data_IF_399694942027
#
_entry.id   IF_399694942027
#
_cell.length_a   1.000
_cell.length_b   1.000
_cell.length_c   1.000
_cell.angle_alpha   90.00
_cell.angle_beta   90.00
_cell.angle_gamma   90.00
#
_symmetry.space_group_name_H-M   'P 1'
#
loop_
_entity.id
_entity.type
_entity.pdbx_description
1 polymer ?
#
# COMPACT_ATOMS: atom_id res chain seq x y z
N UNK A 1 19.32 6.30 2.03
CA UNK A 1 18.31 5.86 2.34
C UNK A 1 17.26 4.40 1.70
N UNK A 2 17.16 4.78 0.61
CA UNK A 2 16.64 3.41 -0.47
C UNK A 2 17.07 1.75 0.03
N UNK A 3 18.65 1.97 0.51
CA UNK A 3 19.07 0.34 0.62
C UNK A 3 20.10 0.33 1.70
N UNK A 4 19.43 1.47 2.84
CA UNK A 4 20.05 1.62 3.94
C UNK A 4 20.51 0.08 5.17
N UNK A 5 21.63 -0.75 5.60
CA UNK A 5 21.63 -1.76 5.86
C UNK A 5 20.30 -1.91 6.71
N UNK A 6 20.00 -1.37 7.70
CA UNK A 6 18.72 -1.59 8.75
C UNK A 6 17.77 -1.84 7.83
N UNK A 7 17.55 -1.18 6.94
CA UNK A 7 16.14 -1.27 5.68
C UNK A 7 16.24 -2.68 5.14
N UNK A 8 17.05 -2.95 4.50
CA UNK A 8 17.42 -4.01 3.27
C UNK A 8 17.12 -5.51 4.58
N UNK A 9 17.86 -5.37 5.97
CA UNK A 9 18.23 -6.17 6.84
C UNK A 9 15.85 -6.80 7.18
N UNK A 10 15.51 -5.82 7.55
CA UNK A 10 14.02 -5.49 7.70
C UNK A 10 12.78 -6.19 6.71
N UNK A 11 13.47 -5.59 5.34
CA UNK A 11 12.54 -5.47 4.87
C UNK A 11 12.44 -7.05 4.07
N UNK A 12 13.61 -7.61 3.95
CA UNK A 12 14.17 -9.20 3.77
C UNK A 12 13.36 -10.21 5.09
N UNK A 13 12.91 -10.00 5.95
CA UNK A 13 12.35 -10.19 6.85
C UNK A 13 10.80 -10.33 6.41
N UNK A 14 10.62 -8.73 6.35
CA UNK A 14 8.78 -8.47 6.04
C UNK A 14 7.85 -8.76 5.30
N UNK A 15 8.86 -8.52 3.65
CA UNK A 15 8.81 -8.95 2.19
C UNK A 15 9.30 -10.05 1.57
N UNK A 16 10.40 -10.67 2.62
CA UNK A 16 10.67 -11.60 1.88
C UNK A 16 12.22 -10.75 0.87
N UNK A 17 13.16 -11.78 0.56
CA UNK A 17 14.51 -11.57 -0.02
C UNK A 17 13.80 -10.80 -1.84
N UNK A 18 14.40 -10.30 -2.43
CA UNK A 18 14.91 -9.50 -3.59
C UNK A 18 12.97 -8.13 -3.28
N UNK A 19 12.82 -7.68 -2.36
CA UNK A 19 11.89 -6.61 -2.57
C UNK A 19 12.25 -5.86 -3.56
N UNK A 20 11.80 -4.98 -3.78
CA UNK A 20 11.37 -3.75 -4.44
C UNK A 20 10.60 -2.70 -4.59
N UNK A 21 11.40 -1.13 -5.00
CA UNK A 21 10.96 0.07 -4.75
C UNK A 21 9.35 0.09 -5.28
N UNK A 22 8.03 0.51 -5.08
CA UNK A 22 6.37 0.43 -4.89
C UNK A 22 6.16 1.95 -5.28
N UNK A 23 6.48 2.88 -4.24
CA UNK A 23 5.79 4.16 -4.53
C UNK A 23 7.56 4.57 -3.92
N UNK A 24 7.20 6.03 -4.30
CA UNK A 24 7.74 6.96 -3.74
C UNK A 24 9.33 7.22 -4.36
N UNK A 25 10.09 7.84 -3.53
CA UNK A 25 10.16 8.83 -2.21
C UNK A 25 8.97 9.97 -2.42
N UNK A 26 8.09 10.24 -1.22
CA UNK A 26 6.88 11.15 -0.97
C UNK A 26 7.89 11.86 0.35
N UNK A 27 7.92 13.25 -0.14
CA UNK A 27 8.57 14.37 0.90
C UNK A 27 6.58 14.45 1.79
N UNK A 28 6.79 14.45 3.11
CA UNK A 28 5.80 14.49 3.88
C UNK A 28 6.02 15.58 4.59
N UNK A 29 5.46 16.74 4.28
CA UNK A 29 5.70 18.11 5.28
C UNK A 29 4.38 18.37 5.68
N UNK A 30 4.47 19.20 6.77
CA UNK A 30 3.56 20.04 7.40
C UNK A 30 4.06 21.01 8.99
N UNK A 31 3.02 21.94 8.35
CA UNK A 31 3.07 23.11 9.78
C UNK A 31 2.21 23.15 10.70
N UNK A 32 2.25 23.78 11.75
CA UNK A 32 1.10 24.23 13.01
C UNK A 32 -0.32 24.11 12.35
N UNK A 33 -1.56 23.06 13.00
CA UNK A 33 -2.77 23.50 11.75
C UNK A 33 -2.71 22.26 10.58
N UNK A 34 -1.74 21.53 10.15
CA UNK A 34 -1.82 20.90 9.38
C UNK A 34 -2.95 19.90 9.64
N UNK A 35 -3.79 19.42 8.49
CA UNK A 35 -4.95 18.52 9.05
C UNK A 35 -4.55 17.14 9.22
N UNK A 36 -5.08 16.22 9.76
CA UNK A 36 -5.12 14.90 9.91
C UNK A 36 -5.51 14.03 8.33
N UNK A 37 -5.84 12.72 8.58
CA UNK A 37 -6.42 12.06 7.52
C UNK A 37 -7.22 10.92 8.39
N UNK A 38 -8.46 10.96 7.70
CA UNK A 38 -9.46 9.80 8.10
C UNK A 38 -8.26 8.19 7.71
N UNK A 39 -8.38 7.40 9.13
CA UNK A 39 -7.35 5.88 9.02
C UNK A 39 -7.57 5.41 7.86
N UNK A 40 -7.21 4.62 6.85
CA UNK A 40 -7.04 3.88 6.01
C UNK A 40 -6.17 2.47 6.13
N UNK A 41 -6.14 1.77 4.96
CA UNK A 41 -5.47 0.65 4.98
C UNK A 41 -6.66 -0.74 5.47
N UNK A 42 -5.98 -1.69 6.40
CA UNK A 42 -6.33 -2.81 6.57
C UNK A 42 -6.52 -4.15 5.80
N UNK A 43 -6.20 -3.62 4.41
CA UNK A 43 -6.69 -4.67 3.51
C UNK A 43 -7.86 -5.05 3.40
N UNK A 44 -9.19 -3.76 3.64
CA UNK A 44 -10.23 -3.79 3.31
C UNK A 44 -10.80 -3.28 2.14
N UNK A 45 -11.59 -3.91 1.23
CA UNK A 45 -12.03 -5.64 0.94
C UNK A 45 -10.38 -6.30 0.82
N UNK A 46 -10.21 -7.31 1.27
CA UNK A 46 -8.96 -8.00 1.15
C UNK A 46 -7.88 -7.93 -0.46
N UNK A 47 -6.92 -7.12 -0.42
CA UNK A 47 -5.88 -6.95 -1.44
C UNK A 47 -4.69 -7.51 -1.03
N UNK A 48 -4.44 -9.13 -1.60
CA UNK A 48 -3.41 -9.83 -1.60
C UNK A 48 -2.11 -9.33 -1.97
N UNK A 49 -2.00 -7.87 -2.81
CA UNK A 49 -0.71 -7.41 -3.44
C UNK A 49 -0.25 -6.36 -2.20
N UNK A 50 -0.84 -6.42 -1.44
CA UNK A 50 -0.66 -5.85 0.05
C UNK A 50 -0.86 -6.39 1.35
N UNK A 51 -1.38 -8.09 1.05
CA UNK A 51 -1.83 -8.25 2.40
C UNK A 51 -0.51 -9.12 3.50
N UNK A 52 -1.04 -9.05 4.61
CA UNK A 52 0.08 -9.43 5.70
C UNK A 52 -0.15 -10.65 5.87
N UNK A 53 0.82 -11.76 5.84
CA UNK A 53 0.48 -13.14 6.37
C UNK A 53 1.87 -13.98 7.20
N UNK A 54 1.27 -14.84 8.30
CA UNK A 54 2.21 -15.24 9.00
C UNK A 54 1.65 -16.57 9.19
N UNK A 55 2.56 -17.38 8.83
CA UNK A 55 3.30 -19.07 8.99
C UNK A 55 4.34 -19.16 9.30
N UNK A 56 4.15 -20.19 10.59
CA UNK A 56 5.03 -20.41 11.78
C UNK A 56 6.03 -19.32 12.36
N UNK A 57 7.51 -18.81 12.08
CA UNK A 57 8.31 -18.05 12.54
C UNK A 57 8.55 -17.31 11.37
N UNK A 58 7.54 -17.19 10.38
CA UNK A 58 7.74 -16.41 8.97
C UNK A 58 6.80 -15.89 8.98
N UNK A 59 7.21 -14.61 8.60
CA UNK A 59 6.27 -13.39 8.44
C UNK A 59 5.98 -12.88 6.95
N UNK A 60 4.91 -12.75 6.21
CA UNK A 60 5.02 -12.15 4.97
C UNK A 60 4.10 -10.89 5.00
N UNK A 61 4.32 -9.49 4.35
CA UNK A 61 3.33 -8.62 3.76
C UNK A 61 4.26 -8.15 2.28
N UNK A 62 3.50 -8.12 1.06
CA UNK A 62 3.22 -7.68 -0.19
C UNK A 62 3.60 -6.55 0.08
N UNK A 63 3.51 -5.17 0.79
CA UNK A 63 3.72 -4.28 0.90
C UNK A 63 4.02 -3.46 2.26
N UNK A 64 5.44 -3.03 2.39
CA UNK A 64 5.66 -2.33 3.84
C UNK A 64 6.25 -1.39 3.15
N UNK A 65 5.68 -0.28 3.96
CA UNK A 65 5.96 1.29 4.11
C UNK A 65 7.30 1.58 4.54
N UNK A 66 8.26 2.27 4.47
CA UNK A 66 9.56 3.26 5.32
C UNK A 66 9.31 4.65 5.12
N UNK A 67 9.18 4.90 6.76
CA UNK A 67 9.04 6.76 6.87
C UNK A 67 10.22 6.94 7.84
N UNK A 68 11.01 7.93 6.83
CA UNK A 68 12.47 8.30 7.68
C UNK A 68 11.80 9.63 8.41
N UNK A 69 12.21 9.61 9.70
CA UNK A 69 11.76 11.29 10.12
C UNK A 69 12.74 12.11 10.03
N UNK A 70 12.97 13.20 9.54
CA UNK A 70 13.58 14.15 9.39
C UNK A 70 13.57 15.09 10.36
N UNK A 71 12.73 15.37 11.20
CA UNK A 71 12.12 16.32 12.12
C UNK A 71 12.04 15.28 13.51
N UNK A 72 11.93 15.72 14.63
CA UNK A 72 11.48 14.88 15.87
C UNK A 72 10.09 15.36 15.74
N UNK A 73 9.20 14.09 16.18
CA UNK A 73 8.03 13.67 16.08
C UNK A 73 8.17 13.12 17.76
N UNK A 74 7.53 14.47 18.73
CA UNK A 74 7.38 13.78 20.15
C UNK A 74 5.79 13.68 20.41
N UNK A 75 5.28 13.17 21.55
CA UNK A 75 4.12 13.06 21.99
C UNK A 75 3.17 14.17 22.06
N UNK A 76 1.93 14.09 21.37
CA UNK A 76 0.75 15.15 20.87
C UNK A 76 1.42 16.18 20.34
N UNK A 77 2.46 16.21 19.19
CA UNK A 77 2.46 16.75 17.71
C UNK A 77 1.93 16.55 16.74
N UNK A 78 1.40 15.28 17.12
CA UNK A 78 0.17 14.83 15.57
C UNK A 78 1.56 13.85 14.98
N UNK A 79 0.67 13.41 13.24
CA UNK A 79 1.13 13.03 12.64
C UNK A 79 1.01 11.65 12.85
N UNK A 80 2.15 10.50 12.47
CA UNK A 80 1.94 9.01 11.97
C UNK A 80 0.80 8.31 12.83
N UNK A 81 0.22 8.16 12.87
CA UNK A 81 -0.77 6.89 14.02
C UNK A 81 -1.34 5.89 12.90
N UNK A 82 -1.09 4.58 13.91
CA UNK A 82 -1.69 3.05 13.25
C UNK A 82 -2.42 2.54 14.21
N UNK A 83 -3.37 1.85 14.19
CA UNK A 83 -3.95 0.79 14.91
C UNK A 83 -2.89 -0.26 14.91
N UNK A 84 -2.42 -0.83 15.93
CA UNK A 84 -1.68 -2.09 16.00
C UNK A 84 -2.58 -3.19 15.98
N UNK A 85 -1.95 -4.20 15.42
CA UNK A 85 -2.92 -5.72 15.33
C UNK A 85 -3.77 -5.50 14.08
N UNK A 86 -4.17 -4.23 13.70
CA UNK A 86 -4.94 -4.24 12.63
C UNK A 86 -5.25 -4.79 10.91
N UNK A 87 -3.89 -5.22 10.78
CA UNK A 87 -3.63 -6.24 9.86
C UNK A 87 -4.27 -7.66 9.80
N UNK A 88 -4.22 -7.89 11.28
CA UNK A 88 -4.86 -9.31 11.26
C UNK A 88 -6.50 -9.60 11.79
N UNK A 89 -7.44 -8.51 11.53
CA UNK A 89 -8.38 -7.68 11.66
C UNK A 89 -9.38 -8.58 10.30
N UNK A 90 -10.32 -9.67 10.86
CA UNK A 90 -11.25 -9.97 10.08
C UNK A 90 -12.57 -9.38 9.99
N UNK A 91 -12.79 -8.22 10.59
CA UNK A 91 -13.77 -7.09 9.99
C UNK A 91 -14.13 -5.83 10.35
N UNK A 92 -14.68 -4.95 9.48
CA UNK A 92 -14.56 -3.71 9.65
C UNK A 92 -13.82 -2.94 10.43
N UNK A 93 -13.10 -2.16 10.25
CA UNK A 93 -12.29 -1.12 11.23
C UNK A 93 -13.39 -0.22 11.47
N UNK A 94 -14.07 0.05 13.06
CA UNK A 94 -15.17 0.98 13.49
C UNK A 94 -15.26 2.21 12.90
N UNK A 95 -16.53 2.96 12.53
CA UNK A 95 -15.92 4.41 12.04
C UNK A 95 -15.83 5.26 12.82
N UNK A 96 -15.74 5.35 14.18
CA UNK A 96 -15.26 6.07 14.94
C UNK A 96 -14.07 6.09 15.55
N UNK A 97 -13.20 4.99 15.11
CA UNK A 97 -11.77 4.60 15.26
C UNK A 97 -10.96 5.19 13.73
N UNK A 98 -12.14 4.78 12.72
CA UNK A 98 -11.16 5.57 11.36
C UNK A 98 -11.43 6.94 11.93
N UNK A 99 -12.24 7.84 11.90
CA UNK A 99 -12.40 9.06 12.11
C UNK A 99 -11.63 9.75 12.84
N UNK A 100 -11.05 9.20 14.18
CA UNK A 100 -10.60 8.90 15.82
C UNK A 100 -11.25 9.78 16.39
N UNK A 101 -12.55 10.23 16.08
CA UNK A 101 -13.80 10.62 16.77
C UNK A 101 -13.71 9.62 18.43
N UNK A 102 -13.77 8.43 18.18
CA UNK A 102 -13.77 7.60 19.34
C UNK A 102 -13.29 6.38 19.13
N UNK A 103 -11.54 6.73 19.18
CA UNK A 103 -10.62 5.81 19.07
C UNK A 103 -10.53 4.17 19.78
N UNK A 104 -11.77 4.38 20.88
CA UNK A 104 -11.56 3.12 21.75
C UNK A 104 -10.41 3.04 22.59
N UNK A 105 -9.34 4.02 22.59
CA UNK A 105 -7.97 3.75 22.68
C UNK A 105 -7.31 3.14 22.13
N UNK A 106 -7.47 2.44 20.78
CA UNK A 106 -6.82 1.41 19.69
C UNK A 106 -5.94 2.15 19.20
N UNK A 107 -5.72 3.26 18.93
CA UNK A 107 -5.13 4.16 18.21
C UNK A 107 -3.81 4.72 18.78
N UNK A 108 -2.48 4.62 18.05
CA UNK A 108 -1.08 4.42 19.09
C UNK A 108 -0.49 5.83 17.82
N UNK A 109 0.15 6.86 18.42
CA UNK A 109 1.19 7.75 18.31
C UNK A 109 2.47 7.27 18.20
N UNK A 110 3.15 6.70 17.52
CA UNK A 110 4.57 6.66 18.03
C UNK A 110 5.67 8.10 18.19
N UNK A 111 6.38 7.80 18.98
CA UNK A 111 6.95 8.92 19.37
C UNK A 111 8.42 8.36 18.67
N UNK A 112 8.96 9.80 18.09
CA UNK A 112 9.95 8.92 16.85
C UNK A 112 11.63 10.76 17.43
N UNK A 113 12.31 10.29 16.50
CA UNK A 113 13.75 11.40 16.89
C UNK A 113 13.83 11.40 14.92
N UNK A 114 14.35 12.70 14.74
CA UNK A 114 15.06 12.82 13.67
C UNK A 114 16.24 11.65 13.45
N UNK A 115 15.86 11.13 12.40
CA UNK A 115 17.03 10.15 12.08
C UNK A 115 16.32 8.44 12.18
N UNK A 116 15.12 8.54 12.92
CA UNK A 116 14.64 7.31 12.93
C UNK A 116 13.91 6.70 11.99
N UNK A 117 13.45 5.53 11.78
CA UNK A 117 12.58 5.08 10.92
C UNK A 117 11.67 3.99 11.62
N UNK A 118 10.57 4.24 11.15
CA UNK A 118 9.26 3.72 11.08
C UNK A 118 8.40 2.58 10.02
N UNK A 119 8.60 1.27 10.35
CA UNK A 119 8.43 0.46 9.35
C UNK A 119 6.32 0.39 9.59
N UNK A 120 5.57 0.25 8.54
CA UNK A 120 4.41 -0.05 8.74
C UNK A 120 4.03 -0.95 7.38
N UNK A 121 2.45 -1.48 7.60
CA UNK A 121 2.43 -2.30 6.19
C UNK A 121 1.19 -1.30 6.07
N UNK A 122 1.41 -0.26 5.20
CA UNK A 122 1.06 0.71 4.65
C UNK A 122 -0.67 0.47 3.71
N UNK A 123 -0.98 -0.79 3.57
CA UNK A 123 -2.17 -1.32 2.62
C UNK A 123 -2.54 -2.53 4.09
N UNK A 124 -1.73 -2.92 4.64
CA UNK A 124 -2.84 -3.99 5.45
C UNK A 124 -3.17 -3.59 6.61
N UNK A 125 -2.23 -2.46 7.07
CA UNK A 125 -2.75 -2.23 8.82
C UNK A 125 -3.20 -0.86 8.74
N UNK A 126 -4.16 -0.43 9.54
CA UNK A 126 -5.26 0.85 9.71
C UNK A 126 -4.21 1.83 10.23
N UNK A 127 -3.91 2.93 9.25
CA UNK A 127 -3.04 4.13 9.55
C UNK A 127 -3.53 4.76 9.09
N UNK A 128 -3.16 6.40 9.63
CA UNK A 128 -3.27 7.76 9.19
C UNK A 128 -2.30 8.81 9.73
N UNK A 129 -2.81 9.81 9.69
CA UNK A 129 -2.06 10.83 10.56
C UNK A 129 -3.29 11.55 11.50
N UNK A 130 -2.96 11.76 12.79
CA UNK A 130 -3.69 13.59 13.56
C UNK A 130 -2.98 14.54 12.92
N UNK A 131 -3.80 15.58 13.13
CA UNK A 131 -3.67 17.18 12.57
C UNK A 131 -2.22 17.33 13.38
N UNK A 132 -1.47 18.50 12.94
CA UNK A 132 -0.38 18.55 13.59
C UNK A 132 -0.07 19.41 14.39
N UNK A 133 0.27 19.54 15.86
CA UNK A 133 0.27 20.80 16.49
C UNK A 133 1.28 21.22 16.88
N UNK A 134 2.79 20.97 16.33
CA UNK A 134 3.84 21.82 16.78
C UNK A 134 4.28 22.86 16.24
N UNK A 135 4.67 23.82 16.52
CA UNK A 135 5.25 24.66 16.06
C UNK A 135 6.62 24.54 15.15
N UNK A 136 7.34 23.25 15.26
CA UNK A 136 8.06 22.67 14.20
C UNK A 136 7.47 21.93 13.56
N UNK A 137 8.02 22.40 11.80
CA UNK A 137 7.72 21.61 10.35
C UNK A 137 8.34 20.21 10.64
N UNK A 138 6.91 19.39 10.55
CA UNK A 138 6.79 17.94 10.21
C UNK A 138 7.89 17.90 9.06
N UNK A 139 8.66 17.07 8.96
CA UNK A 139 9.27 16.41 7.98
C UNK A 139 9.73 14.59 7.98
N UNK A 140 9.41 14.48 6.54
CA UNK A 140 9.29 12.87 6.61
C UNK A 140 9.64 12.18 5.11
N UNK A 141 10.16 11.13 4.85
CA UNK A 141 10.17 11.14 4.01
C UNK A 141 9.77 9.48 3.69
N UNK A 142 8.63 9.22 3.19
CA UNK A 142 7.88 8.02 2.76
C UNK A 142 8.38 6.92 1.63
N UNK A 143 8.67 5.99 1.48
CA UNK A 143 9.35 4.90 0.75
C UNK A 143 8.43 3.96 0.73
N UNK A 144 7.91 3.19 -0.44
CA UNK A 144 6.76 2.32 -0.27
C UNK A 144 7.81 1.19 -0.77
N UNK A 145 7.56 -0.21 -0.26
CA UNK A 145 7.92 -1.48 -1.22
C UNK A 145 7.81 -2.21 -1.34
N UNK A 146 7.39 -3.17 -2.04
CA UNK A 146 6.80 -3.95 -2.87
C UNK A 146 7.61 -5.49 -2.44
N UNK A 147 6.86 -6.51 -2.15
CA UNK A 147 7.90 -8.07 -2.16
C UNK A 147 7.77 -8.19 -3.54
N UNK A 148 8.57 -9.33 -4.20
CA UNK A 148 8.81 -9.50 -5.82
C UNK A 148 7.79 -9.87 -6.62
N UNK A 149 6.53 -10.82 -5.64
CA UNK A 149 5.78 -11.16 -6.15
C UNK A 149 4.14 -10.36 -6.13
N UNK A 150 4.35 -9.09 -5.88
CA UNK A 150 3.48 -8.32 -5.20
C UNK A 150 3.63 -7.15 -6.51
N UNK A 151 2.34 -7.15 -7.30
CA UNK A 151 2.98 -6.45 -8.40
C UNK A 151 1.24 -5.20 -7.68
N UNK A 152 1.84 -3.86 -7.44
CA UNK A 152 0.31 -3.32 -7.05
C UNK A 152 0.72 -2.30 -8.53
N UNK A 153 1.29 -1.47 -8.87
CA UNK A 153 1.32 -0.62 -9.86
C UNK A 153 3.12 -0.72 -10.57
N UNK A 154 2.86 -0.31 -11.84
CA UNK A 154 3.61 -0.17 -12.94
C UNK A 154 4.13 1.10 -12.86
N UNK A 155 5.28 1.82 -13.48
CA UNK A 155 5.88 3.14 -13.59
C UNK A 155 4.85 3.66 -14.47
N UNK A 156 4.27 3.15 -15.55
CA UNK A 156 3.53 2.95 -16.97
C UNK A 156 2.53 2.60 -16.94
N UNK A 157 1.23 3.05 -17.33
CA UNK A 157 0.12 2.37 -17.45
C UNK A 157 -0.14 1.47 -19.12
N UNK A 158 0.98 1.81 -19.65
CA UNK A 158 1.83 1.18 -20.88
C UNK A 158 2.05 -0.11 -20.43
N UNK A 159 2.77 -0.30 -19.57
CA UNK A 159 3.71 -0.86 -18.81
C UNK A 159 2.85 -2.73 -19.17
N UNK A 160 1.78 -2.63 -19.18
CA UNK A 160 0.92 -4.26 -18.57
C UNK A 160 0.07 -4.38 -19.82
N UNK A 161 0.33 -3.38 -20.77
CA UNK A 161 -0.89 -3.70 -22.39
C UNK A 161 -0.21 -4.88 -23.08
N UNK A 162 -1.06 -5.69 -23.42
CA UNK A 162 -0.48 -7.19 -24.15
C UNK A 162 0.07 -6.84 -25.04
N UNK A 163 0.18 -6.04 -25.92
CA UNK A 163 1.07 -5.87 -26.85
C UNK A 163 2.18 -4.98 -26.52
N UNK A 164 2.54 -4.52 -25.73
CA UNK A 164 4.40 -4.46 -24.98
C UNK A 164 4.35 -5.34 -24.16
N UNK A 165 3.49 -6.25 -23.39
CA UNK A 165 4.06 -7.37 -22.42
C UNK A 165 4.54 -8.73 -23.14
N UNK A 166 3.76 -8.74 -24.13
CA UNK A 166 3.93 -10.31 -25.39
C UNK A 166 4.31 -9.59 -27.03
N UNK A 167 4.28 -8.33 -27.20
CA UNK A 167 4.78 -7.99 -28.49
C UNK A 167 3.31 -7.87 -29.18
N UNK A 168 3.28 -7.03 -30.19
CA UNK A 168 1.50 -6.90 -30.80
C UNK A 168 1.60 -7.67 -31.89
N UNK A 169 2.38 -8.38 -32.50
CA UNK A 169 2.15 -9.74 -33.43
C UNK A 169 1.92 -10.79 -32.84
N UNK A 170 1.84 -11.00 -31.67
CA UNK A 170 1.07 -12.03 -30.68
C UNK A 170 -0.47 -11.58 -30.62
N UNK A 171 -0.61 -10.61 -30.26
CA UNK A 171 -1.97 -10.24 -29.89
C UNK A 171 -3.01 -9.71 -30.85
N UNK A 172 -2.22 -9.34 -32.27
CA UNK A 172 -3.26 -8.77 -33.00
C UNK A 172 -4.62 -9.30 -33.74
N UNK A 173 -4.55 -10.97 -33.80
CA UNK A 173 -5.91 -11.57 -34.15
C UNK A 173 -6.87 -11.38 -32.98
N UNK A 174 -6.39 -11.50 -31.49
CA UNK A 174 -7.05 -12.03 -30.87
C UNK A 174 -8.61 -11.20 -30.32
N UNK A 175 -9.58 -11.65 -29.83
CA UNK A 175 -10.64 -11.14 -29.45
C UNK A 175 -10.45 -10.56 -28.28
N UNK A 176 -11.47 -9.24 -27.82
CA UNK A 176 -10.94 -8.43 -26.46
C UNK A 176 -10.88 -9.92 -25.32
N UNK A 177 -12.07 -10.45 -25.41
CA UNK A 177 -11.70 -11.64 -24.09
C UNK A 177 -10.67 -11.81 -24.38
N UNK A 178 -9.97 -12.57 -25.43
CA UNK A 178 -8.70 -13.29 -25.71
C UNK A 178 -7.47 -12.32 -24.97
N UNK A 179 -7.92 -11.12 -25.35
CA UNK A 179 -6.69 -10.20 -24.93
C UNK A 179 -6.62 -9.62 -23.46
N UNK A 180 -8.34 -9.43 -22.69
CA UNK A 180 -8.18 -9.81 -21.19
C UNK A 180 -7.31 -10.11 -20.46
N UNK A 181 -7.38 -11.30 -20.80
CA UNK A 181 -5.96 -12.36 -20.08
C UNK A 181 -4.91 -12.17 -20.27
N UNK A 182 -4.52 -11.45 -21.09
CA UNK A 182 -2.90 -11.09 -22.01
C UNK A 182 -2.70 -10.39 -21.51
N UNK A 183 -3.46 -9.09 -20.04
CA UNK A 183 -2.76 -8.02 -19.69
C UNK A 183 -1.52 -8.53 -18.21
N UNK A 184 -0.37 -7.65 -18.23
CA UNK A 184 0.50 -8.16 -17.30
C UNK A 184 0.66 -7.59 -16.18
N UNK A 185 1.07 -8.40 -14.91
CA UNK A 185 0.46 -8.08 -13.66
C UNK A 185 0.11 -6.74 -13.13
N UNK A 186 -0.80 -6.42 -12.26
CA UNK A 186 -0.69 -5.08 -11.76
C UNK A 186 -2.36 -4.76 -11.25
N UNK A 187 -2.57 -4.52 -10.04
CA UNK A 187 -4.01 -3.91 -9.61
C UNK A 187 -4.19 -2.05 -9.57
N UNK A 188 -3.34 -1.62 -10.34
CA UNK A 188 -3.36 -0.32 -10.50
C UNK A 188 -3.34 0.14 -12.09
N UNK A 189 -4.50 -0.64 -12.76
CA UNK A 189 -4.73 -0.43 -14.32
C UNK A 189 -5.24 0.31 -15.07
N UNK A 190 -6.04 0.89 -13.65
CA UNK A 190 -6.63 2.39 -14.52
C UNK A 190 -7.78 2.12 -15.29
N UNK A 191 -8.56 0.75 -14.88
CA UNK A 191 -9.85 0.49 -15.67
C UNK A 191 -9.08 -0.09 -17.10
N UNK A 192 -8.12 -0.57 -17.28
CA UNK A 192 -7.64 -1.19 -18.71
C UNK A 192 -8.08 -3.03 -18.39
N UNK A 193 -7.50 -3.29 -17.37
CA UNK A 193 -8.29 -4.78 -17.40
C UNK A 193 -9.66 -5.05 -16.81
N UNK A 194 -10.20 -5.31 -17.50
CA UNK A 194 -11.90 -5.64 -17.21
C UNK A 194 -11.81 -7.44 -16.89
N UNK A 195 -13.12 -7.83 -16.06
CA UNK A 195 -13.35 -9.16 -15.47
C UNK A 195 -14.29 -9.57 -16.79
N UNK A 196 -14.07 -10.98 -16.96
CA UNK A 196 -14.68 -12.04 -17.95
C UNK A 196 -16.06 -12.25 -17.25
N UNK A 197 -16.89 -12.72 -18.12
CA UNK A 197 -18.21 -13.43 -17.65
C UNK A 197 -18.47 -14.37 -18.51
N UNK A 198 -19.48 -15.03 -18.25
CA UNK A 198 -19.93 -16.22 -18.97
C UNK A 198 -21.71 -15.98 -19.21
N UNK A 199 -22.34 -15.96 -20.06
CA UNK A 199 -23.53 -15.66 -20.45
C UNK A 199 -24.05 -16.82 -20.45
N UNK A 200 -25.45 -17.64 -20.34
CA UNK A 200 -25.90 -18.79 -20.55
C UNK A 200 -25.79 -19.98 -21.16
N UNK A 201 -25.38 -19.20 -22.13
CA UNK A 201 -25.37 -19.71 -23.44
C UNK A 201 -23.82 -20.60 -23.83
N UNK A 202 -22.92 -20.33 -22.96
CA UNK A 202 -21.48 -20.54 -22.29
C UNK A 202 -20.76 -19.29 -23.30
N UNK A 203 -21.17 -17.98 -23.97
CA UNK A 203 -20.65 -17.47 -24.59
C UNK A 203 -19.54 -16.51 -23.64
N UNK A 204 -18.25 -16.28 -23.53
CA UNK A 204 -17.40 -15.14 -23.03
C UNK A 204 -17.26 -14.22 -23.34
N UNK A 205 -17.58 -12.69 -22.41
CA UNK A 205 -17.30 -11.25 -22.34
C UNK A 205 -17.08 -10.58 -21.87
N UNK A 206 -16.69 -9.64 -22.11
CA UNK A 206 -15.71 -8.76 -21.13
C UNK A 206 -16.61 -7.82 -20.39
N UNK A 207 -16.92 -8.06 -19.07
CA UNK A 207 -17.82 -7.04 -18.20
C UNK A 207 -17.82 -6.08 -18.10
N UNK A 208 -18.69 -4.95 -18.94
CA UNK A 208 -18.85 -3.64 -18.59
C UNK A 208 -19.34 -2.96 -17.33
N UNK A 209 -19.77 -3.94 -16.72
CA UNK A 209 -20.45 -3.17 -15.12
C UNK A 209 -19.51 -2.94 -14.54
N UNK A 210 -19.68 -1.03 -14.12
CA UNK A 210 -18.62 -0.45 -13.10
C UNK A 210 -18.49 -0.94 -11.78
#
# INVERSE_FOLDING_TARGET
MIAHPAIVLRLNMMCGKRFRLDHGPLIISGVEGTEGLTLHGQGEPHNPCVAYHQQNDTTYCGGVTVSWQLSDVNQGDGGFVCVPGSHKSRQRMPAGVRTCDNDLGLVTQPVMKAGDVLFFMGGAQTHGTHPWQSQTPRRSVLIKYASQSSVRGVPSKDLYKPEVWWGEDLVADMTEEQRAVMYGPGVHHGGLVKPLMVEEDGTVRIDHCD
#
